data_IF_920354193968
#
_entry.id   IF_920354193968
#
_cell.length_a   1.000
_cell.length_b   1.000
_cell.length_c   1.000
_cell.angle_alpha   90.00
_cell.angle_beta   90.00
_cell.angle_gamma   90.00
#
_symmetry.space_group_name_H-M   'P 1'
#
loop_
_entity.id
_entity.type
_entity.pdbx_description
1 polymer ?
#
# COMPACT_ATOMS: atom_id res chain seq x y z
N UNK A 1 -20.32 3.08 4.29
CA UNK A 1 -21.16 2.66 2.95
C UNK A 1 -20.04 2.60 1.96
N UNK A 2 -20.14 2.13 0.47
CA UNK A 2 -20.00 1.95 -0.67
C UNK A 2 -19.99 3.09 -0.98
N UNK A 3 -19.18 3.53 -1.43
CA UNK A 3 -18.85 4.54 -2.87
C UNK A 3 -19.64 4.48 -4.20
N UNK A 4 -19.19 2.75 -4.14
CA UNK A 4 -19.52 2.73 -5.69
C UNK A 4 -19.49 1.07 -5.49
N UNK A 5 -20.03 0.52 -6.59
CA UNK A 5 -20.02 -1.18 -6.22
C UNK A 5 -18.35 -1.76 -6.56
N UNK A 6 -17.38 -1.17 -7.06
CA UNK A 6 -16.16 -1.63 -7.43
C UNK A 6 -15.72 -0.81 -6.18
N UNK A 7 -15.81 0.03 -5.13
CA UNK A 7 -15.80 0.74 -3.81
C UNK A 7 -15.96 0.22 -2.56
N UNK A 8 -16.08 -1.53 -2.43
CA UNK A 8 -16.99 -1.41 -1.11
C UNK A 8 -16.51 -1.74 0.42
N UNK A 9 -15.54 -1.29 0.03
CA UNK A 9 -14.61 -1.27 1.47
C UNK A 9 -13.93 0.24 1.81
N UNK A 10 -13.28 0.51 3.16
CA UNK A 10 -12.89 1.89 3.11
C UNK A 10 -11.29 1.75 2.92
N UNK A 11 -11.05 1.04 2.70
CA UNK A 11 -9.14 0.10 2.24
C UNK A 11 -9.50 0.58 0.49
N UNK A 12 -10.67 0.28 -0.19
CA UNK A 12 -10.74 0.24 -1.44
C UNK A 12 -10.31 1.45 -2.41
N UNK A 13 -10.19 2.91 -1.80
CA UNK A 13 -9.88 3.81 -2.62
C UNK A 13 -8.19 3.60 -2.58
N UNK A 14 -7.56 2.81 -1.94
CA UNK A 14 -6.09 2.67 -2.02
C UNK A 14 -5.81 1.48 -3.04
N UNK A 15 -6.47 0.46 -3.08
CA UNK A 15 -6.24 -0.24 -4.19
C UNK A 15 -6.61 0.60 -5.43
N UNK A 16 -7.86 1.19 -5.59
CA UNK A 16 -8.13 1.81 -6.60
C UNK A 16 -7.20 3.09 -7.08
N UNK A 17 -6.54 3.88 -6.40
CA UNK A 17 -5.33 4.14 -6.73
C UNK A 17 -4.13 4.10 -7.36
N UNK A 18 -4.24 2.56 -7.30
CA UNK A 18 -3.02 1.75 -6.97
C UNK A 18 -2.82 0.51 -8.53
N UNK A 19 -3.98 0.67 -9.04
CA UNK A 19 -4.22 -0.34 -10.33
C UNK A 19 -5.41 0.45 -11.08
N UNK A 20 -6.29 1.15 -10.67
CA UNK A 20 -6.89 1.92 -11.68
C UNK A 20 -6.39 2.39 -12.73
N UNK A 21 -5.29 3.12 -12.72
CA UNK A 21 -4.83 3.52 -14.14
C UNK A 21 -3.69 2.90 -14.92
N UNK A 22 -4.10 1.33 -14.34
CA UNK A 22 -3.19 0.57 -15.07
C UNK A 22 -4.29 -0.25 -15.72
N UNK A 23 -4.96 -0.32 -15.20
CA UNK A 23 -6.89 -1.08 -15.76
C UNK A 23 -7.19 -0.21 -17.21
N UNK A 24 -7.09 1.17 -16.83
CA UNK A 24 -7.09 1.46 -17.96
C UNK A 24 -6.48 1.52 -19.32
N UNK A 25 -5.19 1.39 -19.54
CA UNK A 25 -4.23 0.84 -20.06
C UNK A 25 -4.54 -0.44 -20.71
N UNK A 26 -4.30 -1.43 -19.72
CA UNK A 26 -3.98 -2.54 -19.88
C UNK A 26 -5.35 -3.59 -20.14
N UNK A 27 -6.42 -2.65 -20.24
CA UNK A 27 -7.84 -3.01 -21.11
C UNK A 27 -7.72 -3.66 -22.83
N UNK A 28 -8.36 -4.73 -22.68
CA UNK A 28 -8.10 -5.22 -23.85
C UNK A 28 -6.81 -6.34 -24.01
N UNK A 29 -5.83 -6.35 -22.98
CA UNK A 29 -4.71 -7.43 -22.94
C UNK A 29 -5.20 -8.82 -22.27
N UNK A 30 -6.06 -8.95 -22.06
CA UNK A 30 -6.68 -9.85 -21.50
C UNK A 30 -6.39 -10.24 -19.56
N UNK A 31 -5.52 -9.12 -19.24
CA UNK A 31 -5.00 -8.82 -18.35
C UNK A 31 -6.59 -7.92 -17.19
N UNK A 32 -6.32 -8.40 -16.15
CA UNK A 32 -8.02 -8.19 -15.16
C UNK A 32 -6.99 -7.66 -13.56
N UNK A 33 -7.68 -6.52 -13.31
CA UNK A 33 -7.10 -5.91 -11.95
C UNK A 33 -8.03 -6.22 -10.70
N UNK A 34 -9.02 -7.08 -11.00
CA UNK A 34 -10.00 -7.76 -9.88
C UNK A 34 -11.22 -7.63 -10.13
N UNK A 35 -11.45 -6.69 -10.91
CA UNK A 35 -12.96 -6.37 -11.74
C UNK A 35 -13.71 -7.40 -11.71
N UNK A 36 -14.86 -7.47 -11.19
CA UNK A 36 -15.59 -8.59 -11.42
C UNK A 36 -15.06 -9.57 -10.88
N UNK A 37 -14.42 -9.44 -9.56
CA UNK A 37 -14.13 -10.45 -8.62
C UNK A 37 -14.72 -9.49 -7.30
N UNK A 38 -14.69 -10.66 -6.41
CA UNK A 38 -15.00 -10.51 -5.47
C UNK A 38 -13.49 -9.47 -4.75
N UNK A 39 -13.05 -8.74 -4.99
CA UNK A 39 -11.87 -8.28 -4.65
C UNK A 39 -11.19 -7.13 -5.71
N UNK A 40 -11.97 -5.88 -6.17
CA UNK A 40 -11.70 -4.74 -7.23
C UNK A 40 -10.61 -4.26 -6.88
N UNK A 41 -9.72 -3.84 -7.97
CA UNK A 41 -8.57 -3.30 -7.35
C UNK A 41 -7.25 -4.07 -6.73
N UNK A 42 -7.43 -4.99 -6.16
CA UNK A 42 -6.55 -5.75 -5.65
C UNK A 42 -5.57 -6.74 -6.14
N UNK A 43 -5.60 -6.86 -7.38
CA UNK A 43 -4.83 -8.02 -8.17
C UNK A 43 -4.43 -7.09 -9.00
N UNK A 44 -3.68 -8.21 -9.99
CA UNK A 44 -3.73 -8.39 -11.30
C UNK A 44 -3.18 -9.28 -12.10
N UNK A 45 -3.77 -9.75 -12.60
CA UNK A 45 -3.89 -11.25 -13.03
C UNK A 45 -4.83 -11.29 -14.51
N UNK A 46 -3.88 -12.61 -15.08
CA UNK A 46 -3.94 -12.78 -16.84
C UNK A 46 -3.98 -14.61 -17.18
N UNK A 47 -4.82 -15.17 -18.08
CA UNK A 47 -4.45 -16.43 -18.35
C UNK A 47 -3.11 -16.79 -19.09
N UNK A 48 -2.28 -15.47 -19.32
CA UNK A 48 -1.18 -15.52 -19.92
C UNK A 48 -0.02 -15.26 -18.76
N UNK A 49 -0.45 -14.65 -17.92
CA UNK A 49 0.99 -14.21 -16.88
C UNK A 49 1.33 -15.74 -15.72
N UNK A 50 2.26 -15.72 -15.48
CA UNK A 50 3.15 -16.54 -14.37
C UNK A 50 2.77 -16.26 -13.53
N UNK A 51 2.53 -16.46 -11.88
CA UNK A 51 2.04 -16.40 -10.82
C UNK A 51 3.19 -15.38 -10.18
N UNK A 52 4.38 -16.77 -10.28
CA UNK A 52 5.58 -16.26 -9.37
C UNK A 52 6.70 -15.85 -9.89
N UNK A 53 6.87 -15.69 -11.61
CA UNK A 53 7.48 -14.38 -11.99
C UNK A 53 7.01 -13.58 -11.91
N UNK A 54 5.60 -13.08 -11.84
CA UNK A 54 4.95 -11.69 -11.51
C UNK A 54 5.42 -11.17 -10.00
N UNK A 55 4.90 -11.92 -9.14
CA UNK A 55 6.00 -11.84 -7.98
C UNK A 55 7.02 -11.89 -7.32
N UNK A 56 7.42 -12.23 -7.76
CA UNK A 56 9.23 -11.89 -8.09
C UNK A 56 9.55 -10.50 -8.37
N UNK A 57 9.16 -10.49 -10.07
CA UNK A 57 9.45 -9.60 -11.00
C UNK A 57 8.94 -7.98 -10.03
N UNK A 58 7.32 -8.22 -9.49
CA UNK A 58 7.27 -6.98 -8.35
C UNK A 58 7.99 -6.75 -7.03
N UNK A 59 8.43 -7.54 -7.13
CA UNK A 59 8.92 -7.50 -5.41
C UNK A 59 10.32 -7.04 -5.59
N UNK A 60 11.37 -7.57 -6.83
CA UNK A 60 12.38 -7.03 -7.17
C UNK A 60 12.10 -5.41 -6.99
N UNK A 61 11.09 -4.68 -7.29
CA UNK A 61 11.31 -3.03 -6.97
C UNK A 61 11.08 -2.56 -6.06
N UNK A 62 10.98 -3.04 -4.86
CA UNK A 62 11.26 -2.74 -3.87
C UNK A 62 10.55 -1.37 -3.04
N UNK A 63 8.76 -1.78 -3.41
CA UNK A 63 8.14 -0.92 -3.05
C UNK A 63 7.55 -0.63 -1.47
N UNK A 64 8.12 0.37 -0.84
CA UNK A 64 7.72 0.42 -0.05
C UNK A 64 6.43 0.56 0.27
N UNK A 65 6.21 -0.74 1.74
CA UNK A 65 4.78 -0.52 2.27
C UNK A 65 3.95 -1.25 1.99
N UNK A 66 4.37 -2.06 0.14
CA UNK A 66 3.56 -2.84 -0.56
C UNK A 66 4.17 -4.34 -0.60
N UNK A 67 3.32 -5.01 -0.74
CA UNK A 67 4.22 -6.42 -1.19
C UNK A 67 3.03 -7.13 -2.34
N UNK A 68 3.79 -8.22 -2.99
CA UNK A 68 3.22 -8.70 -4.03
C UNK A 68 2.95 -10.35 -3.93
N UNK A 69 1.91 -10.82 -3.00
CA UNK A 69 2.29 -12.07 -3.19
C UNK A 69 1.81 -12.90 -4.35
N UNK A 70 1.72 -14.17 -4.61
CA UNK A 70 1.26 -14.93 -5.52
C UNK A 70 0.08 -15.20 -5.63
N UNK A 71 -1.15 -14.99 -6.15
CA UNK A 71 -2.08 -15.17 -6.92
C UNK A 71 -2.86 -15.53 -8.10
N UNK A 72 -3.94 -16.75 -7.52
CA UNK A 72 -4.72 -17.01 -8.48
C UNK A 72 -6.14 -17.57 -8.44
N UNK A 73 -7.12 -17.85 -9.35
CA UNK A 73 -9.01 -17.96 -9.32
C UNK A 73 -9.05 -18.28 -10.33
N UNK A 74 -9.99 -19.17 -10.50
CA UNK A 74 -10.89 -19.79 -11.82
C UNK A 74 -11.93 -18.24 -11.68
N UNK A 75 -12.53 -18.26 -12.59
CA UNK A 75 -13.36 -17.19 -12.65
C UNK A 75 -13.90 -17.14 -14.54
N UNK A 76 -15.48 -17.50 -14.49
CA UNK A 76 -16.08 -18.10 -16.00
C UNK A 76 -15.20 -19.08 -16.55
N UNK A 77 -15.00 -20.18 -15.57
CA UNK A 77 -14.13 -21.23 -16.76
C UNK A 77 -12.73 -20.58 -16.71
N UNK A 78 -12.23 -20.04 -16.95
CA UNK A 78 -10.83 -19.70 -16.87
C UNK A 78 -9.93 -19.36 -15.77
N UNK A 79 -8.72 -19.81 -16.03
CA UNK A 79 -8.05 -19.62 -14.83
C UNK A 79 -7.06 -18.51 -15.37
N UNK A 80 -6.72 -17.50 -13.92
CA UNK A 80 -6.32 -16.48 -14.24
C UNK A 80 -5.07 -16.22 -13.29
N UNK A 81 -3.38 -16.11 -13.31
CA UNK A 81 -2.92 -16.14 -12.44
C UNK A 81 -1.97 -14.80 -12.51
N UNK A 82 -1.37 -14.72 -11.42
CA UNK A 82 -0.35 -13.35 -11.11
C UNK A 82 -0.20 -13.12 -9.92
N UNK A 83 -0.42 -11.48 -9.68
CA UNK A 83 0.00 -11.18 -8.37
C UNK A 83 -1.35 -10.84 -7.47
N UNK A 84 -1.60 -10.69 -5.72
CA UNK A 84 -2.11 -10.06 -5.45
C UNK A 84 -1.95 -8.97 -4.51
N UNK A 85 -2.27 -7.66 -4.52
CA UNK A 85 -1.76 -6.16 -4.14
C UNK A 85 -1.85 -6.61 -2.86
N UNK A 86 -1.03 -6.30 -1.98
CA UNK A 86 -1.24 -5.83 -0.84
C UNK A 86 -0.11 -4.76 -0.15
N UNK A 87 -1.49 -3.97 0.66
CA UNK A 87 -0.32 -2.64 1.27
C UNK A 87 -0.69 -2.68 2.76
N UNK A 88 0.50 -3.29 3.64
CA UNK A 88 0.61 -2.52 4.70
C UNK A 88 1.16 -1.68 5.40
N UNK A 89 1.62 -0.40 4.97
CA UNK A 89 2.33 0.76 5.33
C UNK A 89 1.40 2.04 4.28
N UNK A 90 0.07 2.27 4.42
CA UNK A 90 -0.40 3.24 3.03
C UNK A 90 -0.17 4.70 3.37
N UNK A 91 0.69 5.01 4.45
CA UNK A 91 1.53 6.13 4.36
C UNK A 91 2.27 6.39 3.68
N UNK A 92 3.54 5.32 3.63
CA UNK A 92 4.40 5.46 3.02
C UNK A 92 4.71 4.85 1.63
N UNK A 93 3.40 4.20 1.09
CA UNK A 93 3.08 3.60 0.38
C UNK A 93 2.90 4.42 -1.62
N UNK A 94 3.25 4.10 -2.51
CA UNK A 94 3.55 5.24 -3.95
C UNK A 94 2.46 4.75 -4.48
N UNK A 95 0.93 4.61 -3.97
CA UNK A 95 0.06 3.95 -4.84
C UNK A 95 -0.17 3.93 -5.96
N UNK A 96 -0.15 5.47 -6.56
CA UNK A 96 -0.35 6.05 -8.34
C UNK A 96 1.29 5.16 -8.59
N UNK A 97 2.23 5.51 -8.33
CA UNK A 97 3.34 4.65 -8.82
C UNK A 97 3.48 3.20 -9.44
N UNK A 98 2.40 1.96 -8.09
CA UNK A 98 2.40 1.26 -8.62
C UNK A 98 1.49 0.66 -9.99
N UNK A 99 1.07 1.57 -10.67
CA UNK A 99 0.55 1.62 -11.63
C UNK A 99 1.05 1.05 -13.21
N UNK A 100 2.39 2.02 -12.84
CA UNK A 100 4.02 2.11 -13.83
C UNK A 100 4.78 0.70 -13.66
N UNK A 101 5.07 0.55 -12.24
CA UNK A 101 5.81 -0.51 -11.85
C UNK A 101 5.34 -1.62 -12.42
N UNK A 102 3.44 -2.02 -12.80
CA UNK A 102 2.85 -3.04 -13.29
C UNK A 102 2.86 -3.20 -14.66
N UNK A 103 3.48 -2.62 -15.33
CA UNK A 103 4.02 -2.53 -16.70
C UNK A 103 4.98 -3.07 -17.18
N UNK A 104 6.51 -2.69 -16.18
CA UNK A 104 7.80 -3.35 -16.25
C UNK A 104 7.88 -4.91 -15.29
N UNK A 105 6.60 -4.57 -14.36
CA UNK A 105 6.74 -6.07 -13.97
C UNK A 105 6.16 -7.04 -14.75
N UNK A 106 4.73 -6.78 -15.68
CA UNK A 106 4.30 -7.74 -16.71
C UNK A 106 5.71 -7.79 -17.79
N UNK A 107 6.27 -6.89 -18.22
CA UNK A 107 7.29 -7.03 -18.85
C UNK A 107 8.46 -8.00 -18.55
N UNK A 108 9.01 -7.49 -17.22
CA UNK A 108 9.75 -9.04 -17.08
C UNK A 108 9.39 -10.27 -16.78
N UNK A 109 8.18 -10.06 -16.51
CA UNK A 109 7.80 -11.66 -16.08
C UNK A 109 6.72 -12.34 -16.94
N UNK A 110 6.63 -11.55 -18.06
CA UNK A 110 6.46 -12.04 -19.63
C UNK A 110 6.68 -12.16 -20.45
N UNK A 111 7.13 -10.94 -20.94
CA UNK A 111 7.95 -10.84 -22.56
C UNK A 111 7.15 -9.97 -22.98
N UNK A 112 5.86 -9.46 -22.12
CA UNK A 112 4.92 -8.80 -22.87
C UNK A 112 5.31 -7.40 -22.81
N UNK A 113 4.83 -5.97 -23.60
CA UNK A 113 5.18 -5.20 -23.11
C UNK A 113 3.56 -4.51 -23.60
N UNK A 114 2.78 -4.55 -22.85
CA UNK A 114 1.52 -3.82 -22.85
C UNK A 114 0.97 -3.10 -23.40
N UNK A 115 1.86 -2.00 -23.16
CA UNK A 115 1.99 -0.45 -24.26
C UNK A 115 2.06 -0.43 -25.46
N UNK A 116 3.17 -1.34 -25.99
CA UNK A 116 3.25 -1.50 -27.28
C UNK A 116 1.76 -2.07 -28.07
N UNK A 117 1.32 -3.34 -27.35
CA UNK A 117 0.57 -3.59 -27.90
C UNK A 117 -0.54 -3.20 -28.00
N UNK A 118 -1.23 -2.27 -27.11
CA UNK A 118 -2.18 -1.07 -26.68
C UNK A 118 -2.31 -0.39 -27.91
N UNK A 119 -0.80 0.14 -28.33
CA UNK A 119 -0.11 0.87 -29.69
C UNK A 119 -0.45 -0.22 -30.99
N UNK A 120 -0.35 -1.00 -30.80
CA UNK A 120 -0.59 -1.68 -32.35
C UNK A 120 -1.98 -2.38 -32.61
N UNK A 121 -2.75 -2.21 -31.07
CA UNK A 121 -3.87 -2.43 -31.37
C UNK A 121 -5.08 -1.07 -31.45
N UNK A 122 -4.07 0.30 -31.86
CA UNK A 122 -4.47 1.28 -32.29
C UNK A 122 -5.72 2.20 -30.82
N UNK A 123 -5.57 1.55 -29.50
CA UNK A 123 -6.22 1.87 -28.79
C UNK A 123 -6.00 3.53 -28.21
N UNK A 124 -7.12 3.55 -28.67
CA UNK A 124 -7.43 5.24 -27.81
C UNK A 124 -7.08 5.82 -26.57
N UNK A 125 -6.10 6.33 -26.42
CA UNK A 125 -5.71 6.82 -25.13
C UNK A 125 -6.47 8.28 -24.63
N UNK A 126 -7.31 9.20 -25.60
CA UNK A 126 -7.89 10.10 -24.86
C UNK A 126 -8.25 9.89 -23.22
N UNK A 127 -8.61 8.82 -22.93
CA UNK A 127 -9.43 8.54 -21.50
C UNK A 127 -7.92 8.78 -20.39
N UNK A 128 -6.65 7.96 -20.89
CA UNK A 128 -5.68 7.78 -20.53
C UNK A 128 -4.83 8.74 -19.84
N UNK A 129 -5.10 9.96 -21.21
CA UNK A 129 -4.60 10.80 -20.91
C UNK A 129 -5.30 12.10 -19.96
N UNK A 130 -6.40 11.93 -19.85
CA UNK A 130 -7.50 12.82 -19.01
C UNK A 130 -7.13 12.06 -17.46
N UNK A 131 -7.19 10.71 -17.31
CA UNK A 131 -6.75 10.49 -16.20
C UNK A 131 -5.64 10.56 -15.49
N UNK A 132 -4.41 11.05 -16.38
CA UNK A 132 -3.62 11.31 -15.53
C UNK A 132 -3.37 12.59 -15.69
N UNK A 133 -4.11 13.63 -16.39
CA UNK A 133 -4.46 15.12 -16.22
C UNK A 133 -3.35 15.33 -17.56
N UNK A 134 -2.39 14.61 -17.93
CA UNK A 134 -1.75 15.01 -19.40
C UNK A 134 -1.26 13.98 -20.04
N UNK A 135 -0.55 14.38 -21.46
CA UNK A 135 -0.29 13.17 -22.14
C UNK A 135 1.04 12.91 -22.06
N UNK A 136 2.08 14.00 -21.28
CA UNK A 136 3.13 13.75 -21.66
C UNK A 136 3.72 12.09 -20.58
N UNK A 137 3.01 11.11 -19.73
CA UNK A 137 3.01 10.08 -19.05
C UNK A 137 3.24 9.01 -20.96
N UNK A 138 1.86 9.09 -21.55
CA UNK A 138 2.03 8.60 -22.26
C UNK A 138 3.15 8.28 -23.36
N UNK A 139 3.65 9.91 -23.74
CA UNK A 139 4.82 10.00 -24.46
C UNK A 139 6.13 9.53 -23.59
N UNK A 140 6.25 9.47 -22.67
CA UNK A 140 7.47 8.44 -21.71
C UNK A 140 7.25 7.32 -21.79
N UNK A 141 6.16 6.78 -21.65
CA UNK A 141 6.08 5.03 -22.04
C UNK A 141 5.99 4.82 -23.64
N UNK A 142 6.08 5.42 -24.79
CA UNK A 142 6.12 5.42 -25.75
C UNK A 142 7.42 5.89 -26.68
N UNK A 143 8.34 6.61 -25.74
CA UNK A 143 9.92 6.38 -25.56
C UNK A 143 10.48 5.37 -24.99
N UNK A 144 9.74 4.47 -24.50
CA UNK A 144 10.55 3.26 -23.65
C UNK A 144 11.09 3.70 -22.16
N UNK A 145 10.93 4.99 -21.37
CA UNK A 145 11.31 5.20 -20.01
C UNK A 145 10.79 4.20 -19.02
N UNK A 146 11.23 3.82 -18.56
CA UNK A 146 10.73 2.77 -17.20
C UNK A 146 9.97 3.50 -16.21
N UNK A 147 9.23 2.71 -15.85
CA UNK A 147 8.50 3.17 -14.27
C UNK A 147 8.97 4.10 -13.56
N UNK A 148 10.38 4.10 -12.83
CA UNK A 148 10.94 4.41 -11.91
C UNK A 148 11.36 6.12 -12.85
N UNK A 149 11.97 6.29 -14.43
CA UNK A 149 11.86 7.95 -14.44
C UNK A 149 10.36 8.29 -14.59
N UNK A 150 9.68 7.57 -15.19
CA UNK A 150 7.99 7.98 -14.84
C UNK A 150 7.47 8.47 -13.42
N UNK A 151 7.99 7.94 -12.83
CA UNK A 151 7.62 8.39 -11.14
C UNK A 151 8.61 9.56 -11.08
N UNK A 152 9.75 9.33 -11.45
CA UNK A 152 10.83 10.49 -11.02
C UNK A 152 10.06 11.82 -11.24
N UNK A 153 9.81 11.56 -12.82
CA UNK A 153 9.08 13.00 -13.64
C UNK A 153 8.10 13.65 -12.90
N UNK A 154 7.47 13.19 -11.72
CA UNK A 154 6.60 14.10 -11.38
C UNK A 154 6.49 14.54 -10.11
N UNK A 155 7.75 14.19 -9.06
CA UNK A 155 8.32 14.54 -8.06
C UNK A 155 8.45 15.80 -7.51
N UNK A 156 8.92 17.16 -8.38
CA UNK A 156 8.96 18.03 -8.71
C UNK A 156 7.66 18.72 -8.68
N UNK A 157 6.60 17.90 -9.09
CA UNK A 157 5.11 18.85 -9.27
C UNK A 157 4.05 18.22 -7.60
N UNK A 158 5.18 17.23 -7.75
CA UNK A 158 4.15 16.53 -6.01
C UNK A 158 4.67 17.89 -5.61
N UNK A 159 5.79 17.80 -5.37
CA UNK A 159 6.98 18.49 -3.84
C UNK A 159 6.43 19.93 -4.13
N UNK A 160 5.80 21.13 -5.22
CA UNK A 160 5.91 22.17 -5.76
C UNK A 160 4.04 21.98 -4.56
N UNK A 161 3.35 20.91 -5.15
CA UNK A 161 1.87 21.19 -4.81
C UNK A 161 1.49 20.68 -2.70
N UNK A 162 2.89 20.02 -2.72
CA UNK A 162 2.75 19.72 -1.23
C UNK A 162 3.30 20.89 -0.60
N UNK A 163 3.83 21.90 -1.10
CA UNK A 163 4.33 23.22 -0.36
C UNK A 163 2.85 24.29 -0.69
N UNK A 164 2.42 24.10 -1.82
CA UNK A 164 1.21 25.07 -2.05
C UNK A 164 0.25 24.72 -1.17
N UNK A 165 -0.19 23.46 -0.76
CA UNK A 165 -1.47 22.83 -0.22
C UNK A 165 -1.57 23.07 1.30
N UNK A 166 0.19 23.80 2.03
CA UNK A 166 0.08 24.13 3.29
C UNK A 166 -1.06 25.37 3.64
N UNK A 167 -1.48 25.89 2.99
CA UNK A 167 -1.84 27.46 3.78
C UNK A 167 -3.62 26.80 3.62
N UNK A 168 -3.85 25.92 2.63
CA UNK A 168 -5.49 25.33 2.77
C UNK A 168 -5.36 24.29 3.96
N UNK A 169 -4.60 23.58 4.45
CA UNK A 169 -4.88 22.94 5.42
C UNK A 169 -5.44 23.45 7.06
N UNK A 170 -6.56 21.86 6.73
CA UNK A 170 -7.36 22.32 8.40
C UNK A 170 -7.11 21.41 9.15
N UNK A 171 -6.60 20.29 8.62
CA UNK A 171 -5.93 19.15 9.84
C UNK A 171 -4.74 19.26 9.53
N UNK A 172 -3.99 19.06 10.85
CA UNK A 172 -2.54 18.92 10.46
C UNK A 172 -2.43 17.01 10.96
N UNK A 173 -1.47 16.36 10.41
CA UNK A 173 -0.71 14.95 10.52
C UNK A 173 0.03 14.71 10.90
N UNK A 174 0.62 14.99 11.64
CA UNK A 174 1.23 14.39 12.73
C UNK A 174 1.94 12.99 12.15
N UNK A 175 1.46 12.34 11.06
CA UNK A 175 2.23 11.01 10.59
C UNK A 175 2.65 11.40 9.53
N UNK A 176 1.92 11.89 8.65
CA UNK A 176 2.64 12.61 7.55
C UNK A 176 3.37 14.34 7.19
N UNK A 177 3.66 14.65 7.89
CA UNK A 177 4.95 15.58 8.37
C UNK A 177 6.09 15.21 9.01
N UNK A 178 6.27 14.33 9.52
CA UNK A 178 7.66 13.61 9.42
C UNK A 178 8.22 13.08 7.67
N UNK A 179 8.76 14.21 7.09
CA UNK A 179 9.10 13.92 5.98
C UNK A 179 10.89 12.94 6.73
N UNK A 180 10.75 12.14 5.70
CA UNK A 180 12.07 10.83 5.69
C UNK A 180 13.13 11.60 5.91
N UNK A 181 14.36 11.46 6.91
CA UNK A 181 15.70 11.95 6.44
C UNK A 181 15.58 12.07 5.15
N UNK A 182 16.27 13.37 4.87
CA UNK A 182 17.01 12.82 3.77
C UNK A 182 18.75 12.56 4.18
N UNK A 183 18.81 10.95 3.49
CA UNK A 183 19.88 10.89 4.05
C UNK A 183 20.81 11.25 2.71
N UNK A 184 22.04 11.92 2.94
CA UNK A 184 22.66 12.18 2.01
C UNK A 184 23.94 11.22 1.90
N UNK A 185 23.67 10.23 0.81
CA UNK A 185 24.65 9.31 0.23
C UNK A 185 26.24 10.52 0.05
N UNK A 186 26.44 10.84 0.88
CA UNK A 186 28.20 11.57 0.86
C UNK A 186 28.69 9.72 1.14
N UNK A 187 29.00 9.28 0.14
CA UNK A 187 30.22 8.58 0.37
C UNK A 187 31.27 8.96 1.11
N UNK A 188 31.62 7.57 1.35
CA UNK A 188 32.70 7.67 3.12
C UNK A 188 34.38 8.30 2.48
N UNK A 189 35.12 9.48 2.64
CA UNK A 189 36.63 9.42 2.48
C UNK A 189 37.24 8.36 3.36
N UNK A 190 38.36 7.42 2.72
CA UNK A 190 39.43 6.51 2.99
C UNK A 190 39.96 7.03 4.19
N UNK A 191 40.43 5.40 4.55
CA UNK A 191 40.61 5.09 5.97
C UNK A 191 42.18 6.22 6.19
N UNK A 192 42.56 6.40 7.34
CA UNK A 192 44.50 6.73 8.10
C UNK A 192 44.20 6.59 9.41
N UNK A 193 45.31 5.75 10.27
CA UNK A 193 45.60 4.92 11.58
C UNK A 193 46.29 6.16 12.17
N UNK A 194 45.41 5.94 13.85
CA UNK A 194 46.07 6.02 14.65
C UNK A 194 47.00 7.14 15.16
N UNK A 195 47.03 7.45 17.01
CA UNK A 195 47.16 6.12 18.04
C UNK A 195 45.93 7.21 18.98
N UNK A 196 45.21 6.04 19.93
CA UNK A 196 45.23 6.23 21.34
C UNK A 196 45.80 7.36 22.23
N UNK A 197 44.92 8.12 23.16
CA UNK A 197 44.81 8.43 24.75
C UNK A 197 44.48 9.24 25.14
N UNK A 198 44.31 8.51 26.48
CA UNK A 198 43.60 9.34 27.68
C UNK A 198 42.46 9.21 27.88
N UNK A 199 41.72 8.33 28.98
CA UNK A 199 40.59 8.47 29.49
C UNK A 199 40.39 9.49 30.67
N UNK A 200 39.35 10.24 30.49
CA UNK A 200 38.78 11.38 32.10
C UNK A 200 37.29 10.98 32.29
N UNK A 201 36.87 10.78 33.29
CA UNK A 201 35.89 10.31 33.85
C UNK A 201 34.49 11.04 34.35
N UNK A 202 33.55 10.59 33.63
CA UNK A 202 32.08 11.34 34.32
C UNK A 202 31.51 10.42 35.43
N UNK A 203 30.86 10.20 36.31
CA UNK A 203 30.25 9.16 36.79
C UNK A 203 28.57 9.11 36.63
N UNK A 204 28.70 7.51 36.54
CA UNK A 204 26.99 6.94 35.97
C UNK A 204 26.41 6.97 36.61
N UNK A 205 24.35 7.02 36.48
CA UNK A 205 23.42 7.10 37.06
C UNK A 205 23.09 6.06 37.12
N UNK A 206 22.18 5.86 38.63
CA UNK A 206 21.64 4.27 39.11
C UNK A 206 21.58 3.43 38.34
N UNK A 207 21.47 1.99 38.11
CA UNK A 207 20.28 1.00 37.69
C UNK A 207 18.80 1.08 38.33
N UNK A 208 17.86 1.86 37.13
CA UNK A 208 16.72 1.33 37.13
C UNK A 208 15.99 0.59 36.56
N UNK A 209 15.52 -0.78 38.02
CA UNK A 209 14.87 -1.74 37.42
C UNK A 209 13.74 -1.87 36.13
N UNK A 210 14.52 -3.26 35.51
CA UNK A 210 13.55 -3.83 34.44
C UNK A 210 11.88 -4.06 34.92
N UNK A 211 11.05 -3.15 33.94
CA UNK A 211 9.82 -3.41 33.61
C UNK A 211 9.03 -2.14 32.86
N UNK A 212 9.45 -2.79 31.47
CA UNK A 212 8.13 -1.67 30.73
C UNK A 212 7.91 -2.69 29.85
N UNK A 213 6.37 -3.65 30.15
CA UNK A 213 5.43 -4.18 28.78
C UNK A 213 5.55 -3.30 27.63
N UNK A 214 5.29 -4.27 26.72
CA UNK A 214 5.69 -3.71 25.13
C UNK A 214 4.58 -2.47 25.00
N UNK A 215 4.94 -1.69 23.97
CA UNK A 215 4.30 -0.47 23.56
C UNK A 215 2.92 -0.77 23.45
N UNK A 216 1.72 -0.93 24.04
CA UNK A 216 0.41 -1.31 23.52
C UNK A 216 0.14 0.14 22.50
N UNK A 217 -0.47 -0.07 21.30
CA UNK A 217 -1.02 0.58 20.28
C UNK A 217 -2.48 0.54 20.82
N UNK A 218 -2.82 2.37 20.59
CA UNK A 218 -3.93 3.01 20.93
C UNK A 218 -5.03 1.94 20.36
N UNK A 219 -5.96 1.93 21.24
CA UNK A 219 -6.82 1.27 20.88
C UNK A 219 -8.33 1.70 20.27
N UNK A 220 -8.99 0.89 19.06
CA UNK A 220 -9.91 1.68 18.20
C UNK A 220 -10.86 1.45 18.92
N UNK A 221 -11.75 2.21 18.67
CA UNK A 221 -13.36 2.58 19.06
C UNK A 221 -13.95 2.46 17.82
N UNK A 222 -14.61 1.02 17.68
CA UNK A 222 -15.84 0.89 16.55
C UNK A 222 -17.48 1.18 17.40
N UNK A 223 -18.46 1.09 16.64
CA UNK A 223 -19.74 1.04 16.79
C UNK A 223 -20.19 -0.50 16.49
N UNK A 224 -20.96 -0.80 17.16
CA UNK A 224 -21.60 -2.50 16.62
C UNK A 224 -22.28 -2.13 15.89
N UNK A 225 -22.22 -2.79 14.85
CA UNK A 225 -23.79 -2.60 13.89
C UNK A 225 -24.66 -3.99 13.63
N UNK A 226 -25.65 -3.81 12.80
CA UNK A 226 -26.48 -5.21 12.71
C UNK A 226 -25.57 -6.27 12.35
N UNK A 227 -25.70 -7.35 13.01
CA UNK A 227 -25.57 -8.65 12.62
C UNK A 227 -23.95 -8.72 13.69
N UNK A 228 -23.12 -7.93 14.00
CA UNK A 228 -22.09 -8.21 14.58
C UNK A 228 -21.98 -8.76 16.29
N UNK A 229 -21.41 -9.27 15.84
CA UNK A 229 -20.84 -10.37 17.66
C UNK A 229 -19.52 -10.16 18.16
N UNK A 230 -19.40 -10.40 19.37
CA UNK A 230 -17.84 -10.15 20.13
C UNK A 230 -17.05 -11.01 19.30
N UNK A 231 -17.72 -12.72 18.86
CA UNK A 231 -16.75 -13.25 18.36
C UNK A 231 -16.34 -13.00 17.35
N UNK A 232 -17.06 -12.35 16.16
CA UNK A 232 -16.81 -11.73 14.83
C UNK A 232 -16.18 -10.60 14.95
N UNK A 233 -16.37 -9.62 15.67
CA UNK A 233 -15.18 -8.56 15.67
C UNK A 233 -14.01 -9.11 16.25
N UNK A 234 -13.94 -9.92 17.77
CA UNK A 234 -12.49 -10.59 17.81
C UNK A 234 -11.73 -11.04 16.45
N UNK A 235 -12.15 -11.93 16.14
CA UNK A 235 -11.55 -12.46 14.48
C UNK A 235 -11.44 -11.25 13.35
N UNK A 236 -12.30 -10.01 13.14
CA UNK A 236 -11.71 -9.21 12.08
C UNK A 236 -10.50 -8.20 12.85
N UNK A 237 -10.47 -8.72 13.97
CA UNK A 237 -9.55 -7.56 14.52
C UNK A 237 -8.23 -8.56 15.11
N UNK A 238 -8.28 -9.57 15.08
CA UNK A 238 -6.99 -10.60 15.34
C UNK A 238 -6.97 -10.72 16.47
N UNK A 239 -8.21 -10.40 17.55
CA UNK A 239 -7.73 -10.94 19.10
C UNK A 239 -8.98 -11.94 19.40
N UNK A 240 -8.75 -11.94 21.29
CA UNK A 240 -9.86 -12.95 21.90
C UNK A 240 -11.03 -12.08 22.40
N UNK A 241 -12.39 -12.50 22.00
CA UNK A 241 -13.57 -12.22 23.08
C UNK A 241 -13.11 -11.88 24.04
N UNK A 242 -12.02 -12.14 25.14
CA UNK A 242 -11.77 -12.13 26.60
C UNK A 242 -11.11 -10.64 26.51
N UNK A 243 -10.04 -10.61 25.45
CA UNK A 243 -9.42 -9.33 25.53
C UNK A 243 -10.61 -8.15 24.91
N UNK A 244 -11.57 -8.05 24.49
CA UNK A 244 -12.54 -7.14 24.49
C UNK A 244 -13.46 -7.18 25.26
N UNK A 245 -13.83 -7.84 26.48
CA UNK A 245 -14.26 -8.17 27.57
C UNK A 245 -13.51 -7.49 28.48
N UNK A 246 -12.21 -7.41 28.79
CA UNK A 246 -11.15 -6.42 29.72
C UNK A 246 -10.93 -5.22 29.06
N UNK A 247 -11.38 -5.18 28.08
CA UNK A 247 -11.09 -3.37 27.32
C UNK A 247 -12.46 -2.40 27.63
N UNK A 248 -13.32 -3.35 28.23
CA UNK A 248 -14.84 -2.77 28.07
C UNK A 248 -15.62 -3.50 29.46
N UNK A 249 -15.49 -3.51 30.73
CA UNK A 249 -16.16 -3.45 31.77
C UNK A 249 -17.38 -2.54 32.32
N UNK A 250 -18.51 -4.25 32.20
CA UNK A 250 -19.47 -3.51 32.48
C UNK A 250 -20.20 -3.65 31.40
N UNK A 251 -20.03 -4.54 29.69
CA UNK A 251 -20.61 -4.09 28.52
C UNK A 251 -20.68 -5.93 28.43
N UNK A 252 -21.89 -6.31 28.48
CA UNK A 252 -22.51 -7.62 27.81
C UNK A 252 -22.25 -7.89 26.98
N UNK A 253 -21.02 -8.81 26.40
CA UNK A 253 -20.65 -9.29 25.01
C UNK A 253 -21.89 -10.46 24.22
N UNK A 254 -22.47 -10.88 24.98
CA UNK A 254 -23.59 -11.59 24.50
C UNK A 254 -24.75 -11.00 24.20
N UNK A 255 -24.89 -9.76 24.13
CA UNK A 255 -25.92 -8.62 23.83
C UNK A 255 -25.59 -7.23 23.71
N UNK A 256 -25.05 -7.56 22.38
CA UNK A 256 -24.60 -5.97 21.78
C UNK A 256 -26.04 -5.16 21.15
N UNK A 257 -25.37 -4.19 21.79
CA UNK A 257 -26.57 -3.43 20.75
C UNK A 257 -26.27 -2.31 19.74
N UNK A 258 -27.28 -2.05 18.46
CA UNK A 258 -26.44 -1.94 17.62
C UNK A 258 -26.17 -0.16 17.81
N UNK A 259 -25.02 0.37 17.13
CA UNK A 259 -24.86 1.65 18.54
C UNK A 259 -23.96 1.75 18.87
N UNK A 260 -23.65 0.86 20.06
CA UNK A 260 -22.72 0.43 20.61
C UNK A 260 -21.24 0.85 20.92
N UNK A 261 -20.82 1.62 21.47
CA UNK A 261 -19.06 1.92 21.39
C UNK A 261 -18.85 0.81 21.83
N UNK A 262 -17.40 0.19 20.93
CA UNK A 262 -16.70 -1.17 21.97
C UNK A 262 -15.07 -0.56 21.62
N UNK A 263 -14.50 -0.76 22.97
CA UNK A 263 -13.16 -0.35 22.64
C UNK A 263 -12.48 -1.65 22.86
N UNK A 264 -11.61 -1.93 21.43
CA UNK A 264 -10.85 -2.75 20.86
C UNK A 264 -9.29 -2.72 20.64
N UNK A 265 -9.12 -3.43 21.88
CA UNK A 265 -7.38 -3.27 21.83
C UNK A 265 -6.63 -3.71 20.80
N UNK A 266 -5.22 -3.20 20.95
CA UNK A 266 -4.42 -3.57 19.79
C UNK A 266 -3.56 -4.12 20.52
N UNK A 267 -2.90 -5.34 20.45
CA UNK A 267 -2.06 -6.32 20.82
C UNK A 267 -0.90 -6.25 19.98
N UNK A 268 0.42 -6.10 19.56
CA UNK A 268 1.16 -6.40 18.41
C UNK A 268 0.52 -8.57 18.85
N UNK A 269 0.62 -8.53 17.93
CA UNK A 269 0.55 -10.31 18.14
C UNK A 269 2.13 -11.03 18.58
N UNK A 270 1.65 -11.82 19.72
CA UNK A 270 3.33 -12.70 19.90
C UNK A 270 3.67 -13.88 19.12
#
# INVERSE_FOLDING_TARGET
MPTSPNVPRGDSPLYYAATGLFGELAGGSGANIGTRLKRPFECVIAPWLDANRMSAAMSSFGLRGISFPTFSVTHEGQRLHGALLKIGDPVHASLVAVNFYLLDGIEKASGRDLFAEAMKRKKDFRMFDKVCGTDEIRRQLKAGKSAAEVVESWKAGEEAFRRLRQKYLLYTDAAVTRSAPVEDHKSPPVMETKPEAAVESRPAPPPIATNSAPPSLPPVIILVSKGDSAAKIARDFGISASDIAEANPGVNLNRLKVGQKLKIPRTQAK
#
